data_IF_275748102687
#
_entry.id   IF_275748102687
#
_cell.length_a   1.000
_cell.length_b   1.000
_cell.length_c   1.000
_cell.angle_alpha   90.00
_cell.angle_beta   90.00
_cell.angle_gamma   90.00
#
_symmetry.space_group_name_H-M   'P 1'
#
loop_
_entity.id
_entity.type
_entity.pdbx_description
1 polymer ?
#
# COMPACT_ATOMS: atom_id res chain seq x y z
N UNK A 1 -24.74 51.75 -20.47
CA UNK A 1 -24.05 50.74 -20.77
C UNK A 1 -22.75 50.83 -19.80
N UNK A 2 -22.02 51.47 -19.03
CA UNK A 2 -20.81 51.27 -18.41
C UNK A 2 -20.72 51.11 -16.98
N UNK A 3 -21.68 52.31 -16.62
CA UNK A 3 -22.26 52.52 -15.28
C UNK A 3 -22.91 51.36 -14.31
N UNK A 4 -23.63 50.33 -15.44
CA UNK A 4 -24.02 49.02 -14.79
C UNK A 4 -23.16 47.64 -14.18
N UNK A 5 -22.05 48.25 -14.98
CA UNK A 5 -21.13 47.49 -15.32
C UNK A 5 -20.36 46.93 -13.60
N UNK A 6 -19.75 48.51 -13.16
CA UNK A 6 -19.28 49.24 -12.35
C UNK A 6 -20.14 48.75 -10.97
N UNK A 7 -21.52 48.84 -10.88
CA UNK A 7 -22.07 47.85 -9.81
C UNK A 7 -22.37 46.59 -9.56
N UNK A 8 -22.19 45.64 -10.60
CA UNK A 8 -21.90 44.62 -10.54
C UNK A 8 -20.76 44.05 -10.04
N UNK A 9 -19.68 44.27 -10.44
CA UNK A 9 -18.58 44.22 -9.87
C UNK A 9 -18.02 44.89 -7.96
N UNK A 10 -18.70 45.88 -7.97
CA UNK A 10 -19.22 45.96 -6.63
C UNK A 10 -19.49 45.22 -5.79
N UNK A 11 -20.55 44.57 -6.16
CA UNK A 11 -21.66 43.93 -5.78
C UNK A 11 -20.93 42.40 -5.66
N UNK A 12 -19.95 41.98 -6.46
CA UNK A 12 -19.47 40.70 -6.38
C UNK A 12 -18.09 40.76 -5.33
N UNK A 13 -17.34 42.28 -5.56
CA UNK A 13 -16.48 42.31 -4.61
C UNK A 13 -16.81 42.13 -3.13
N UNK A 14 -17.85 42.68 -2.86
CA UNK A 14 -18.62 42.93 -1.57
C UNK A 14 -19.37 40.88 -1.07
N UNK A 15 -19.74 40.54 -1.98
CA UNK A 15 -20.40 38.94 -1.60
C UNK A 15 -18.76 38.23 -1.61
N UNK A 16 -17.79 38.51 -1.99
CA UNK A 16 -16.77 37.55 -1.98
C UNK A 16 -15.81 38.19 -0.20
N UNK A 17 -15.83 39.38 0.25
CA UNK A 17 -15.56 40.24 0.67
C UNK A 17 -16.88 39.23 2.16
N UNK A 18 -17.78 39.48 2.03
CA UNK A 18 -18.88 38.51 3.51
C UNK A 18 -18.41 37.39 2.98
N UNK A 19 -18.41 36.37 2.44
CA UNK A 19 -17.83 35.32 2.10
C UNK A 19 -16.71 34.89 3.28
N UNK A 20 -15.63 36.05 3.13
CA UNK A 20 -14.28 36.15 3.55
C UNK A 20 -14.01 36.60 5.24
N UNK A 21 -15.20 37.09 5.90
CA UNK A 21 -15.40 37.50 6.70
C UNK A 21 -16.71 36.94 8.02
N UNK A 22 -17.02 36.55 7.61
CA UNK A 22 -17.93 35.00 8.51
C UNK A 22 -16.92 34.37 9.36
N UNK A 23 -15.19 34.09 9.02
CA UNK A 23 -14.48 33.24 9.77
C UNK A 23 -13.86 34.58 11.36
N UNK A 24 -14.18 35.37 11.48
CA UNK A 24 -13.68 36.40 12.47
C UNK A 24 -14.61 36.50 13.20
N UNK A 25 -15.39 35.26 14.16
CA UNK A 25 -15.59 35.64 15.62
C UNK A 25 -14.95 34.00 16.10
N UNK A 26 -14.62 33.64 16.13
CA UNK A 26 -13.69 32.07 17.01
C UNK A 26 -12.27 32.45 16.61
N UNK A 27 -11.77 33.16 17.60
CA UNK A 27 -10.00 33.11 18.13
C UNK A 27 -9.85 31.57 17.40
N UNK A 28 -9.54 30.75 16.57
CA UNK A 28 -9.51 29.67 15.63
C UNK A 28 -9.00 28.86 17.10
N UNK A 29 -9.27 27.87 17.72
CA UNK A 29 -8.71 26.73 18.26
C UNK A 29 -7.79 25.77 17.67
N UNK A 30 -7.72 26.07 15.80
CA UNK A 30 -6.95 25.47 15.42
C UNK A 30 -5.82 25.16 15.52
N UNK A 31 -4.89 24.30 15.50
CA UNK A 31 -3.50 23.86 16.09
C UNK A 31 -2.72 23.20 14.92
N UNK A 32 -3.86 22.67 14.17
CA UNK A 32 -2.86 21.83 12.57
C UNK A 32 -4.25 22.22 11.54
N UNK A 33 -3.96 22.36 10.10
CA UNK A 33 -4.70 22.46 8.80
C UNK A 33 -4.26 21.85 7.67
N UNK A 34 -5.17 21.79 7.52
CA UNK A 34 -4.63 21.52 5.35
C UNK A 34 -5.72 22.19 4.90
N UNK A 35 -5.65 22.75 3.59
CA UNK A 35 -6.89 23.26 3.00
C UNK A 35 -8.08 23.49 3.72
N UNK A 36 -8.85 23.08 3.70
CA UNK A 36 -10.93 23.48 3.99
C UNK A 36 -10.59 22.59 5.51
N UNK A 37 -9.96 21.56 5.76
CA UNK A 37 -9.90 20.56 7.22
C UNK A 37 -9.08 21.34 8.05
N UNK A 38 -9.49 21.96 9.49
CA UNK A 38 -8.57 21.96 10.59
C UNK A 38 -9.11 21.42 11.83
N UNK A 39 -8.06 21.13 12.65
CA UNK A 39 -7.58 20.15 13.61
C UNK A 39 -7.85 21.28 15.10
N UNK A 40 -8.32 21.48 16.16
CA UNK A 40 -8.59 22.30 16.98
C UNK A 40 -7.75 21.26 18.02
N UNK A 41 -6.91 21.82 19.09
CA UNK A 41 -6.06 21.25 20.63
C UNK A 41 -6.92 19.98 21.13
N UNK A 42 -8.08 19.95 21.18
CA UNK A 42 -8.61 19.03 21.96
C UNK A 42 -9.05 18.16 21.34
N UNK A 43 -9.01 17.97 19.61
CA UNK A 43 -9.01 16.98 18.64
C UNK A 43 -7.93 16.38 18.50
N UNK A 44 -6.73 17.22 18.69
CA UNK A 44 -5.18 16.96 17.92
C UNK A 44 -4.72 16.13 19.63
N UNK A 45 -5.18 16.06 20.77
CA UNK A 45 -5.03 15.78 21.52
C UNK A 45 -5.71 14.32 21.71
N UNK A 46 -7.36 14.23 20.88
CA UNK A 46 -7.57 13.07 20.71
C UNK A 46 -6.73 12.24 20.27
N UNK A 47 -6.52 12.32 18.64
CA UNK A 47 -5.42 11.98 17.66
C UNK A 47 -3.85 11.43 18.73
N UNK A 48 -3.26 12.36 19.46
CA UNK A 48 -1.49 12.17 19.91
C UNK A 48 -2.18 10.93 20.70
N UNK A 49 -2.77 10.66 21.91
CA UNK A 49 -3.02 9.67 22.58
C UNK A 49 -4.10 7.96 21.73
N UNK A 50 -3.93 8.33 20.98
CA UNK A 50 -4.39 7.30 19.93
C UNK A 50 -2.98 6.58 19.40
N UNK A 51 -2.11 7.80 18.74
CA UNK A 51 -1.11 7.33 18.48
C UNK A 51 -0.37 6.96 18.98
N UNK A 52 -0.20 7.20 20.21
CA UNK A 52 0.86 6.80 21.16
C UNK A 52 0.81 5.35 21.89
N UNK A 53 -0.61 5.55 21.62
CA UNK A 53 -1.16 3.47 22.03
C UNK A 53 -0.58 2.81 20.89
N UNK A 54 -0.63 3.17 19.61
CA UNK A 54 -0.45 2.51 18.58
C UNK A 54 1.02 2.27 18.21
N UNK A 55 1.61 3.42 18.49
CA UNK A 55 3.42 3.37 18.47
C UNK A 55 3.84 2.63 19.41
N UNK A 56 3.45 2.61 21.07
CA UNK A 56 3.39 1.53 21.98
C UNK A 56 3.31 0.52 21.56
N UNK A 57 1.96 0.11 20.97
CA UNK A 57 2.29 -1.31 20.47
C UNK A 57 2.58 -1.66 19.46
N UNK A 58 3.15 -1.29 18.24
CA UNK A 58 4.24 -1.80 18.04
C UNK A 58 5.52 -1.74 17.80
N UNK A 59 6.28 -1.07 19.17
CA UNK A 59 7.24 -1.07 19.74
C UNK A 59 7.35 -2.82 20.56
N UNK A 60 6.38 -2.97 21.11
CA UNK A 60 5.80 -4.16 21.65
C UNK A 60 6.21 -5.52 20.79
N UNK A 61 5.51 -5.64 19.44
CA UNK A 61 5.45 -6.25 18.41
C UNK A 61 6.91 -6.77 17.83
N UNK A 62 7.19 -5.07 17.82
CA UNK A 62 8.93 -5.52 16.98
C UNK A 62 9.96 -5.94 18.00
N UNK A 63 9.32 -6.54 19.30
CA UNK A 63 10.44 -6.84 20.31
C UNK A 63 10.85 -6.37 21.39
N UNK A 64 10.65 -4.57 21.38
CA UNK A 64 11.47 -3.75 22.84
C UNK A 64 10.48 -4.82 23.73
N UNK A 65 11.74 -5.26 24.50
CA UNK A 65 11.98 -5.26 25.86
C UNK A 65 11.50 -3.93 26.57
N UNK A 66 10.64 -4.00 27.51
CA UNK A 66 10.16 -2.81 28.86
C UNK A 66 9.91 -2.19 28.17
N UNK A 67 8.22 -1.91 27.19
CA UNK A 67 7.72 -1.07 26.75
C UNK A 67 6.12 -0.08 27.69
N UNK A 68 7.09 0.62 28.39
CA UNK A 68 5.89 1.35 29.70
C UNK A 68 5.94 2.65 29.66
N UNK A 69 4.95 3.39 30.03
CA UNK A 69 4.69 4.80 29.30
C UNK A 69 5.30 5.22 30.71
N UNK A 70 6.50 5.92 30.75
CA UNK A 70 7.20 6.43 31.58
C UNK A 70 8.30 7.51 31.08
N UNK A 71 8.49 8.57 31.82
CA UNK A 71 9.69 9.64 31.54
C UNK A 71 10.68 8.47 31.13
N UNK A 72 11.35 7.57 31.89
CA UNK A 72 12.45 6.95 31.96
C UNK A 72 12.62 6.18 30.75
N UNK A 73 11.06 5.00 29.81
CA UNK A 73 11.45 4.94 28.73
C UNK A 73 11.56 5.81 27.71
N UNK A 74 10.65 6.64 27.46
CA UNK A 74 10.70 7.96 26.55
C UNK A 74 12.50 8.03 26.04
N UNK A 75 12.92 8.38 27.68
CA UNK A 75 14.47 9.21 27.27
C UNK A 75 15.36 8.12 26.55
N UNK A 76 15.39 6.69 26.35
CA UNK A 76 16.22 5.35 26.43
C UNK A 76 15.97 5.50 24.67
N UNK A 77 17.94 5.54 24.41
CA UNK A 77 17.86 5.77 23.26
C UNK A 77 17.20 4.05 22.18
N UNK A 78 16.60 4.49 21.16
CA UNK A 78 16.55 3.64 20.34
C UNK A 78 17.37 2.78 19.18
N UNK A 79 18.37 3.03 19.53
CA UNK A 79 19.70 2.58 18.66
C UNK A 79 19.71 3.09 17.48
N UNK A 80 19.43 4.43 17.11
CA UNK A 80 19.28 5.18 15.89
C UNK A 80 19.78 6.88 16.18
N UNK A 81 20.43 6.88 17.50
CA UNK A 81 20.91 8.21 17.99
C UNK A 81 19.74 9.01 18.13
N UNK A 82 18.20 8.97 18.28
CA UNK A 82 17.51 9.16 18.94
C UNK A 82 16.42 8.95 20.04
N UNK A 83 15.76 9.22 21.40
CA UNK A 83 15.03 8.72 22.22
C UNK A 83 13.94 8.20 21.73
N UNK A 84 13.33 7.14 22.26
CA UNK A 84 12.09 6.66 21.77
C UNK A 84 10.44 7.85 21.88
N UNK A 85 11.13 9.00 22.68
CA UNK A 85 9.90 9.62 22.99
C UNK A 85 10.60 11.17 22.11
N UNK A 86 11.68 11.19 21.35
CA UNK A 86 12.13 12.33 19.86
C UNK A 86 11.13 11.56 18.91
N UNK A 87 11.07 10.20 18.33
CA UNK A 87 10.51 9.34 17.52
C UNK A 87 9.27 9.74 17.46
N UNK A 88 8.51 9.38 18.79
CA UNK A 88 7.11 9.42 19.08
C UNK A 88 6.77 10.84 18.66
N UNK A 89 7.26 12.09 19.18
CA UNK A 89 6.88 13.57 18.94
C UNK A 89 7.23 13.86 17.62
N UNK A 90 8.06 13.42 16.77
CA UNK A 90 8.43 13.25 15.02
C UNK A 90 7.28 13.38 14.25
N UNK A 91 7.28 11.79 14.69
CA UNK A 91 5.75 11.00 14.05
C UNK A 91 4.54 11.26 14.97
N UNK A 92 4.14 11.94 15.58
CA UNK A 92 3.09 12.23 15.88
C UNK A 92 2.56 13.41 15.10
N UNK A 93 3.52 14.29 14.31
CA UNK A 93 3.26 15.73 13.43
C UNK A 93 2.38 14.94 12.30
N UNK A 94 3.60 13.76 11.30
CA UNK A 94 3.33 13.23 10.39
C UNK A 94 1.92 12.30 10.58
N UNK A 95 1.45 12.03 11.70
CA UNK A 95 0.23 11.35 12.16
C UNK A 95 -0.67 12.53 11.63
N UNK A 96 -0.84 13.22 12.67
CA UNK A 96 -1.93 14.62 12.12
C UNK A 96 -2.24 15.11 10.87
N UNK A 97 -0.46 15.26 10.06
CA UNK A 97 -1.19 15.64 8.68
C UNK A 97 -1.62 14.45 8.16
N UNK A 98 -1.66 13.28 8.22
CA UNK A 98 -2.08 11.64 7.31
C UNK A 98 -3.87 11.88 7.79
N UNK A 99 -3.92 12.22 9.01
CA UNK A 99 -5.30 12.86 9.30
C UNK A 99 -6.26 13.41 8.63
N UNK A 100 -5.05 14.61 8.39
CA UNK A 100 -5.72 15.75 7.90
C UNK A 100 -6.27 15.71 6.13
N UNK A 101 -4.95 15.03 5.51
CA UNK A 101 -5.07 14.88 4.81
C UNK A 101 -5.49 13.85 3.73
N UNK A 102 -6.12 13.19 4.70
CA UNK A 102 -7.31 12.04 4.19
C UNK A 102 -8.66 12.93 4.72
N UNK A 103 -8.79 13.50 5.87
CA UNK A 103 -10.34 14.08 5.60
C UNK A 103 -10.18 15.08 4.31
N UNK A 104 -9.62 15.70 3.53
CA UNK A 104 -9.43 16.51 2.92
C UNK A 104 -9.35 15.67 1.61
N UNK A 105 -9.08 14.62 1.57
CA UNK A 105 -9.44 13.65 0.00
C UNK A 105 -10.97 13.14 0.41
N UNK A 106 -11.03 12.59 1.32
CA UNK A 106 -12.50 12.07 1.23
C UNK A 106 -13.26 13.49 1.04
N UNK A 107 -13.22 14.74 1.62
CA UNK A 107 -14.16 15.48 1.41
C UNK A 107 -14.20 16.41 0.00
N UNK A 108 -13.30 16.11 -0.83
CA UNK A 108 -12.85 16.72 -2.40
C UNK A 108 -13.35 15.24 -3.44
N UNK A 109 -14.05 13.98 -2.84
CA UNK A 109 -14.70 13.24 -3.38
C UNK A 109 -15.94 12.92 -2.98
N UNK A 110 -16.48 12.75 -1.84
CA UNK A 110 -17.42 12.36 -1.30
C UNK A 110 -18.16 13.53 -0.36
N UNK A 111 -19.23 12.93 0.63
CA UNK A 111 -19.75 13.83 1.40
C UNK A 111 -20.39 12.97 1.98
N UNK A 112 -20.41 12.50 3.29
CA UNK A 112 -21.36 12.03 4.37
C UNK A 112 -22.54 11.62 4.17
N UNK A 113 -23.15 10.62 3.41
CA UNK A 113 -24.74 10.20 3.27
C UNK A 113 -25.23 10.59 4.89
N UNK A 114 -26.74 10.10 4.45
CA UNK A 114 -27.69 9.71 6.13
C UNK A 114 -27.47 8.68 6.98
N UNK A 115 -26.79 7.80 6.09
CA UNK A 115 -26.78 6.03 6.64
C UNK A 115 -25.47 6.31 7.13
N UNK A 116 -23.92 6.77 6.76
CA UNK A 116 -22.97 7.18 7.42
C UNK A 116 -22.92 8.04 8.60
N UNK A 117 -23.60 8.85 8.02
CA UNK A 117 -23.82 10.05 9.62
C UNK A 117 -24.78 9.64 10.32
N UNK A 118 -25.48 8.24 10.60
CA UNK A 118 -26.36 7.62 11.47
C UNK A 118 -25.06 6.39 12.17
N UNK A 119 -24.33 5.74 11.36
CA UNK A 119 -23.72 5.04 11.83
C UNK A 119 -22.69 6.06 12.82
N UNK A 120 -21.85 6.94 12.09
CA UNK A 120 -20.85 7.92 13.20
C UNK A 120 -21.72 7.91 14.67
N UNK A 121 -22.96 8.75 14.47
CA UNK A 121 -24.12 9.28 15.63
C UNK A 121 -24.03 8.16 16.64
N UNK A 122 -24.41 6.51 16.31
CA UNK A 122 -24.83 5.49 17.35
C UNK A 122 -23.45 4.96 17.45
N UNK A 123 -22.24 5.08 16.95
CA UNK A 123 -21.05 4.94 17.34
C UNK A 123 -20.67 6.09 18.64
N UNK A 124 -20.94 6.91 18.34
CA UNK A 124 -20.78 7.91 19.33
C UNK A 124 -21.56 8.19 20.72
N UNK A 125 -22.64 7.47 20.49
CA UNK A 125 -23.68 7.22 21.24
C UNK A 125 -23.42 6.30 22.14
N UNK A 126 -23.32 5.09 21.98
CA UNK A 126 -22.71 3.71 22.13
C UNK A 126 -21.36 3.66 23.15
N UNK A 127 -20.21 4.69 22.63
CA UNK A 127 -19.20 5.25 23.74
C UNK A 127 -19.77 5.69 24.95
N UNK A 128 -20.37 6.96 24.34
CA UNK A 128 -21.07 7.25 25.50
C UNK A 128 -22.17 7.02 26.98
N UNK A 129 -22.82 5.81 25.97
CA UNK A 129 -23.40 4.79 26.99
C UNK A 129 -22.74 3.78 27.81
N UNK A 130 -21.67 3.11 26.80
CA UNK A 130 -20.67 2.17 27.56
C UNK A 130 -19.91 2.63 28.66
N UNK A 131 -19.31 3.67 27.82
CA UNK A 131 -18.12 4.22 28.81
C UNK A 131 -18.80 5.41 29.83
N UNK A 132 -19.81 5.81 29.88
CA UNK A 132 -20.18 7.38 30.93
C UNK A 132 -21.60 7.08 31.10
N UNK A 133 -22.44 5.62 31.25
CA UNK A 133 -23.79 5.90 31.25
C UNK A 133 -25.10 6.79 30.52
N UNK A 134 -24.52 7.47 29.61
CA UNK A 134 -25.35 8.07 28.86
C UNK A 134 -25.10 9.31 28.86
N UNK A 135 -24.09 9.66 30.00
CA UNK A 135 -23.99 11.39 31.01
C UNK A 135 -22.48 11.65 30.28
N UNK A 136 -22.64 12.93 29.79
CA UNK A 136 -21.68 13.80 28.84
C UNK A 136 -20.79 14.58 30.24
N UNK A 137 -21.13 14.20 31.14
CA UNK A 137 -20.48 15.04 32.46
C UNK A 137 -19.33 14.17 33.03
N UNK A 138 -19.80 12.72 33.37
CA UNK A 138 -19.31 11.83 33.51
C UNK A 138 -17.72 11.39 32.47
N UNK A 139 -18.54 11.70 31.16
CA UNK A 139 -17.86 11.41 29.99
C UNK A 139 -16.55 12.53 30.22
N UNK A 140 -16.72 13.88 29.72
CA UNK A 140 -15.76 14.87 30.12
C UNK A 140 -15.08 14.86 31.40
N UNK A 141 -15.57 14.20 32.42
CA UNK A 141 -14.54 14.26 33.86
C UNK A 141 -13.46 13.05 33.40
N UNK A 142 -13.85 11.65 32.68
CA UNK A 142 -12.91 10.89 32.92
C UNK A 142 -11.86 10.71 31.70
N UNK A 143 -12.22 11.57 30.44
CA UNK A 143 -11.42 11.89 29.15
C UNK A 143 -10.56 13.47 29.30
N UNK A 144 -10.63 14.07 30.45
CA UNK A 144 -10.19 15.36 30.96
C UNK A 144 -8.71 14.93 31.03
N UNK A 145 -7.95 14.02 31.09
CA UNK A 145 -6.58 13.51 31.93
C UNK A 145 -5.83 13.43 29.80
N UNK A 146 -6.88 12.97 29.07
CA UNK A 146 -6.36 13.12 28.02
C UNK A 146 -6.35 14.01 27.14
N UNK A 147 -6.93 15.63 27.26
CA UNK A 147 -6.92 16.49 27.16
C UNK A 147 -7.92 16.84 25.87
N UNK A 148 -8.73 16.05 25.98
CA UNK A 148 -9.95 16.31 25.21
C UNK A 148 -11.23 16.44 25.91
N UNK A 149 -12.66 16.70 24.85
CA UNK A 149 -14.14 16.67 25.71
C UNK A 149 -14.68 15.97 25.04
N UNK A 150 -16.20 15.63 25.25
CA UNK A 150 -17.05 14.92 24.20
C UNK A 150 -17.02 15.61 23.18
N UNK A 151 -17.17 16.87 22.73
CA UNK A 151 -17.81 18.03 21.77
C UNK A 151 -16.81 17.66 20.60
N UNK A 152 -15.17 17.64 21.19
CA UNK A 152 -13.90 17.28 20.67
C UNK A 152 -14.15 15.80 19.71
N UNK A 153 -14.92 14.96 20.89
CA UNK A 153 -14.86 13.60 20.66
C UNK A 153 -15.45 13.47 19.10
N UNK A 154 -16.40 14.00 19.24
CA UNK A 154 -17.62 14.20 18.53
C UNK A 154 -17.00 14.27 16.71
N UNK A 155 -16.14 15.23 16.83
CA UNK A 155 -15.58 15.78 15.73
C UNK A 155 -14.14 14.93 15.21
N UNK A 156 -13.48 14.34 16.27
CA UNK A 156 -12.83 13.34 16.16
C UNK A 156 -12.82 11.98 15.34
N UNK A 157 -14.10 11.39 16.40
CA UNK A 157 -14.96 9.86 15.44
C UNK A 157 -15.01 10.32 14.13
N UNK A 158 -15.53 11.65 13.45
CA UNK A 158 -16.12 11.55 12.22
C UNK A 158 -14.90 11.67 11.53
N UNK A 159 -13.65 12.73 12.17
CA UNK A 159 -12.61 12.23 11.21
C UNK A 159 -12.00 10.95 11.14
N UNK A 160 -11.74 10.31 12.19
CA UNK A 160 -11.11 8.94 11.75
C UNK A 160 -12.16 8.06 11.18
N UNK A 161 -13.89 8.34 11.16
CA UNK A 161 -14.47 7.49 9.94
C UNK A 161 -14.08 8.03 8.57
N UNK A 162 -13.98 9.09 8.54
CA UNK A 162 -13.16 9.80 6.95
C UNK A 162 -12.24 9.33 6.79
N UNK A 163 -10.89 8.99 7.46
CA UNK A 163 -9.95 9.17 7.23
C UNK A 163 -9.35 7.33 7.09
N UNK A 164 -10.79 6.45 7.37
CA UNK A 164 -10.67 5.25 7.11
C UNK A 164 -10.94 4.58 6.30
N UNK A 165 -12.08 5.48 5.58
CA UNK A 165 -12.97 5.33 4.21
C UNK A 165 -11.95 5.84 3.11
N UNK A 166 -11.07 6.63 2.88
CA UNK A 166 -10.73 8.09 2.55
C UNK A 166 -9.88 7.45 0.86
N UNK A 167 -9.45 6.07 1.59
CA UNK A 167 -8.76 5.41 0.06
C UNK A 167 -9.63 4.60 -0.71
N UNK A 168 -10.80 4.24 -0.03
CA UNK A 168 -11.54 3.01 -1.20
C UNK A 168 -12.63 4.49 -1.34
N UNK A 169 -13.22 5.79 -1.01
CA UNK A 169 -13.79 6.88 -1.87
C UNK A 169 -12.58 7.31 -2.88
N UNK A 170 -11.51 7.13 -2.70
CA UNK A 170 -10.18 7.70 -3.72
C UNK A 170 -10.17 6.53 -5.19
N UNK A 171 -10.01 5.73 -4.21
CA UNK A 171 -9.32 4.68 -5.21
C UNK A 171 -10.50 3.48 -6.08
N UNK A 172 -12.00 3.47 -5.09
CA UNK A 172 -12.75 2.29 -5.05
C UNK A 172 -12.32 1.80 -4.59
N UNK A 173 -13.63 0.61 -4.35
CA UNK A 173 -13.49 -0.64 -3.56
C UNK A 173 -12.39 -1.46 -4.28
N UNK A 174 -11.52 -2.36 -3.20
CA UNK A 174 -10.14 -3.06 -4.18
C UNK A 174 -9.47 -2.32 -5.13
N UNK A 175 -9.67 -0.69 -5.27
CA UNK A 175 -8.60 -0.48 -6.39
C UNK A 175 -9.41 0.31 -7.97
N UNK A 176 -10.88 -0.30 -7.85
CA UNK A 176 -11.85 -0.52 -8.80
C UNK A 176 -11.64 1.05 -9.63
N UNK A 177 -11.47 2.15 -9.08
CA UNK A 177 -11.35 3.24 -10.25
C UNK A 177 -9.92 3.24 -10.77
N UNK A 178 -8.90 2.74 -10.08
CA UNK A 178 -7.82 2.78 -11.06
C UNK A 178 -7.83 2.42 -12.20
N UNK A 179 -8.31 1.43 -12.50
CA UNK A 179 -9.05 0.28 -13.70
C UNK A 179 -8.41 1.15 -15.37
N UNK A 180 -8.52 2.07 -15.10
CA UNK A 180 -8.33 3.02 -16.15
C UNK A 180 -7.13 3.76 -16.23
N UNK A 181 -6.41 3.85 -15.24
CA UNK A 181 -5.34 4.84 -15.41
C UNK A 181 -3.60 4.26 -15.81
N UNK A 182 -3.90 4.22 -16.79
CA UNK A 182 -2.30 3.51 -17.63
C UNK A 182 -1.03 3.99 -17.05
N UNK A 183 -1.12 5.08 -16.87
CA UNK A 183 0.14 5.96 -16.27
C UNK A 183 0.45 5.34 -14.70
N UNK A 184 -0.14 5.00 -14.10
CA UNK A 184 -0.20 4.78 -13.02
C UNK A 184 0.12 3.32 -12.61
N UNK A 185 -0.42 2.34 -13.84
CA UNK A 185 -0.42 0.75 -13.95
C UNK A 185 1.23 0.80 -14.61
N UNK A 186 1.25 1.68 -15.22
CA UNK A 186 2.82 1.67 -16.09
C UNK A 186 3.83 1.90 -14.78
N UNK A 187 3.40 3.00 -14.06
CA UNK A 187 4.40 3.51 -12.56
C UNK A 187 4.63 2.35 -11.84
N UNK A 188 3.57 2.12 -11.28
CA UNK A 188 3.91 0.59 -10.60
C UNK A 188 4.03 -0.81 -11.19
N UNK A 189 3.96 -1.08 -12.36
CA UNK A 189 4.72 -2.03 -12.58
C UNK A 189 6.26 -2.18 -13.22
N UNK A 190 6.40 -0.52 -13.46
CA UNK A 190 7.95 -0.16 -13.43
C UNK A 190 8.90 -0.62 -11.74
N UNK A 191 7.96 -1.05 -10.86
CA UNK A 191 8.76 -1.59 -9.53
C UNK A 191 9.26 -3.02 -9.63
N UNK A 192 8.42 -3.58 -11.07
CA UNK A 192 8.31 -5.22 -10.79
C UNK A 192 9.23 -5.43 -11.75
N UNK A 193 10.00 -7.10 -11.60
CA UNK A 193 10.75 -7.73 -12.30
C UNK A 193 9.54 -8.36 -13.04
N UNK A 194 9.93 -8.33 -14.76
CA UNK A 194 9.39 -8.74 -15.41
C UNK A 194 10.57 -9.63 -15.82
N UNK A 195 9.90 -10.69 -15.90
CA UNK A 195 10.69 -11.97 -16.50
C UNK A 195 10.43 -13.56 -17.02
N UNK A 196 10.72 -14.15 -18.07
CA UNK A 196 10.31 -15.48 -18.68
C UNK A 196 11.22 -16.24 -18.19
N UNK A 197 10.90 -17.81 -17.80
CA UNK A 197 11.25 -18.70 -17.49
C UNK A 197 11.20 -19.89 -18.03
N UNK A 198 12.33 -20.15 -18.36
CA UNK A 198 12.30 -21.63 -19.56
C UNK A 198 13.16 -22.77 -18.56
N UNK A 199 11.43 -23.98 -18.06
CA UNK A 199 12.27 -25.05 -17.44
C UNK A 199 12.56 -26.07 -18.62
N UNK A 200 13.74 -26.90 -17.82
CA UNK A 200 14.27 -27.80 -18.25
C UNK A 200 14.48 -29.30 -17.30
N UNK A 201 13.50 -29.75 -17.32
CA UNK A 201 13.40 -31.10 -16.23
C UNK A 201 14.46 -32.08 -16.91
N UNK A 202 15.56 -32.66 -16.46
CA UNK A 202 16.37 -33.31 -16.33
C UNK A 202 16.16 -34.97 -15.61
N UNK A 203 14.75 -34.91 -15.14
CA UNK A 203 15.09 -36.53 -14.70
C UNK A 203 13.42 -36.43 -15.13
N UNK A 204 12.39 -36.22 -15.12
CA UNK A 204 11.44 -36.50 -15.58
C UNK A 204 10.69 -35.23 -16.82
N UNK A 205 9.93 -36.21 -17.38
CA UNK A 205 8.86 -35.55 -18.64
C UNK A 205 7.14 -35.90 -17.71
N UNK A 206 6.79 -34.58 -18.21
CA UNK A 206 4.98 -34.92 -18.28
C UNK A 206 4.20 -36.05 -19.42
N UNK A 207 3.43 -37.24 -18.58
CA UNK A 207 2.83 -37.71 -19.15
C UNK A 207 1.56 -36.92 -20.23
N UNK A 208 1.80 -37.15 -21.89
CA UNK A 208 1.14 -36.57 -22.68
C UNK A 208 0.02 -37.13 -23.06
N UNK A 209 -1.69 -37.10 -23.09
CA UNK A 209 -2.37 -37.78 -24.03
C UNK A 209 -2.51 -37.83 -25.37
N UNK A 210 -3.65 -38.50 -25.68
CA UNK A 210 -3.35 -38.69 -26.93
C UNK A 210 -3.38 -37.41 -28.14
N UNK A 211 -4.21 -36.30 -27.22
CA UNK A 211 -4.40 -35.18 -28.04
C UNK A 211 -3.09 -34.67 -27.89
N UNK A 212 -1.97 -34.71 -26.92
CA UNK A 212 -0.51 -33.85 -26.91
C UNK A 212 -0.78 -33.06 -25.34
N UNK A 213 -2.10 -33.26 -24.38
CA UNK A 213 -2.16 -32.39 -23.18
C UNK A 213 -1.73 -33.32 -22.28
N UNK A 214 -1.04 -32.58 -20.98
CA UNK A 214 -0.71 -33.14 -19.84
C UNK A 214 -2.24 -33.75 -18.96
N UNK A 215 -1.71 -34.99 -18.78
CA UNK A 215 -2.74 -35.62 -17.74
C UNK A 215 -2.63 -35.24 -16.70
N UNK A 216 -3.50 -35.24 -15.92
CA UNK A 216 -4.01 -34.65 -14.52
C UNK A 216 -4.12 -35.81 -13.82
N UNK A 217 -3.49 -36.43 -12.47
CA UNK A 217 -3.76 -36.99 -11.58
C UNK A 217 -5.57 -36.92 -10.87
N UNK A 218 -5.64 -37.92 -9.94
CA UNK A 218 -6.73 -37.46 -9.20
C UNK A 218 -6.63 -36.53 -8.18
N UNK A 219 -5.45 -36.21 -7.75
CA UNK A 219 -5.52 -34.89 -6.70
C UNK A 219 -4.84 -33.66 -7.03
N UNK A 220 -5.30 -33.46 -8.77
CA UNK A 220 -5.41 -32.30 -9.71
C UNK A 220 -3.75 -31.95 -10.19
N UNK A 221 -2.61 -32.62 -9.83
CA UNK A 221 -1.20 -32.67 -10.13
C UNK A 221 -0.93 -33.23 -11.76
N UNK A 222 -0.06 -32.77 -12.09
CA UNK A 222 0.46 -33.26 -13.56
C UNK A 222 0.77 -34.33 -13.60
N UNK A 223 0.56 -35.53 -14.13
CA UNK A 223 1.15 -36.56 -13.92
C UNK A 223 2.62 -36.42 -14.92
N UNK A 224 4.07 -37.20 -14.41
CA UNK A 224 5.45 -37.44 -14.73
C UNK A 224 5.84 -38.89 -14.58
N UNK A 225 6.93 -38.84 -16.08
CA UNK A 225 7.08 -40.13 -15.65
C UNK A 225 8.66 -39.82 -15.76
N UNK A 226 9.59 -40.70 -15.26
CA UNK A 226 11.17 -40.71 -15.31
C UNK A 226 11.97 -40.74 -16.89
N UNK A 227 12.52 -39.85 -17.01
CA UNK A 227 13.76 -39.95 -18.66
C UNK A 227 14.23 -40.91 -18.42
N UNK A 228 14.30 -41.65 -19.74
CA UNK A 228 15.45 -42.63 -19.79
C UNK A 228 16.81 -41.62 -20.22
N UNK A 229 17.70 -42.82 -20.74
CA UNK A 229 19.28 -42.51 -20.72
C UNK A 229 19.22 -41.38 -21.79
N UNK A 230 18.79 -41.87 -22.90
CA UNK A 230 18.86 -41.05 -23.99
C UNK A 230 17.61 -39.79 -24.03
N UNK A 231 17.20 -39.46 -23.37
CA UNK A 231 16.06 -38.54 -23.19
C UNK A 231 16.71 -37.22 -21.79
N UNK A 232 17.73 -38.07 -20.71
CA UNK A 232 18.72 -37.46 -20.27
C UNK A 232 19.57 -36.97 -20.96
N UNK A 233 20.13 -36.75 -21.99
CA UNK A 233 21.50 -36.57 -22.57
C UNK A 233 20.75 -35.67 -23.82
N UNK A 234 19.63 -36.11 -24.27
CA UNK A 234 18.86 -34.65 -24.95
C UNK A 234 18.69 -33.49 -24.37
N UNK A 235 18.39 -33.43 -22.94
CA UNK A 235 18.10 -32.23 -21.96
C UNK A 235 19.06 -31.61 -21.44
N UNK A 236 20.32 -32.66 -21.32
CA UNK A 236 21.64 -31.99 -20.82
C UNK A 236 22.23 -31.08 -22.00
N UNK A 237 22.45 -31.97 -23.32
CA UNK A 237 23.15 -30.85 -24.79
C UNK A 237 22.07 -30.17 -24.56
N UNK A 238 20.61 -29.80 -24.92
CA UNK A 238 19.67 -28.54 -24.80
C UNK A 238 19.97 -27.61 -23.51
N UNK A 239 20.56 -27.88 -22.43
CA UNK A 239 20.86 -26.90 -21.29
C UNK A 239 22.59 -26.49 -21.87
N UNK A 240 23.27 -26.85 -22.14
CA UNK A 240 24.50 -26.62 -22.62
C UNK A 240 24.21 -25.92 -24.23
N UNK A 241 23.69 -26.62 -24.86
CA UNK A 241 23.19 -25.77 -26.70
C UNK A 241 22.97 -23.99 -25.85
N UNK A 242 21.87 -23.89 -24.76
CA UNK A 242 21.37 -22.26 -24.39
C UNK A 242 22.49 -21.71 -23.45
N UNK A 243 23.24 -22.64 -22.78
CA UNK A 243 24.57 -21.38 -22.08
C UNK A 243 25.54 -21.12 -22.77
N UNK A 244 25.48 -22.09 -24.11
CA UNK A 244 26.30 -21.52 -25.23
C UNK A 244 26.10 -20.45 -26.01
N UNK A 245 25.15 -20.29 -26.18
CA UNK A 245 24.23 -18.72 -26.67
C UNK A 245 24.18 -18.12 -25.81
N UNK A 246 23.42 -18.01 -24.34
CA UNK A 246 24.15 -16.61 -23.12
C UNK A 246 25.23 -16.03 -23.66
N UNK A 247 26.59 -17.37 -23.65
CA UNK A 247 28.04 -16.94 -23.75
C UNK A 247 27.87 -16.13 -24.95
N UNK A 248 27.89 -16.71 -25.92
CA UNK A 248 27.59 -16.07 -27.07
C UNK A 248 27.19 -14.58 -27.22
N UNK A 249 26.01 -14.09 -26.93
CA UNK A 249 25.16 -13.36 -27.27
C UNK A 249 25.79 -11.89 -26.09
N UNK A 250 26.64 -12.49 -25.16
CA UNK A 250 26.99 -11.45 -23.83
C UNK A 250 25.50 -10.35 -23.19
N UNK A 251 26.37 -9.35 -22.28
CA UNK A 251 25.06 -8.91 -22.27
C UNK A 251 24.60 -7.69 -22.80
N UNK A 252 25.03 -7.16 -23.85
CA UNK A 252 24.29 -6.14 -24.86
C UNK A 252 23.47 -6.11 -26.10
N UNK A 253 23.16 -7.24 -26.74
CA UNK A 253 22.14 -7.55 -27.66
C UNK A 253 20.88 -7.76 -26.98
N UNK A 254 19.54 -7.33 -26.48
CA UNK A 254 18.76 -7.31 -25.99
C UNK A 254 17.75 -7.88 -26.83
N UNK A 255 17.44 -7.59 -27.79
CA UNK A 255 16.65 -7.71 -29.22
C UNK A 255 16.87 -9.13 -29.62
N UNK A 256 18.47 -10.10 -29.92
CA UNK A 256 18.59 -11.13 -30.42
C UNK A 256 18.30 -11.78 -28.73
N UNK A 257 18.87 -11.62 -27.79
CA UNK A 257 18.10 -12.50 -26.44
C UNK A 257 16.91 -12.68 -26.17
N UNK A 258 15.77 -11.66 -26.41
CA UNK A 258 14.25 -11.95 -26.30
C UNK A 258 14.31 -12.99 -27.81
N UNK A 259 14.87 -13.02 -28.68
CA UNK A 259 13.86 -14.08 -29.66
C UNK A 259 14.45 -15.09 -29.45
N UNK A 260 15.80 -15.13 -29.08
CA UNK A 260 16.56 -16.82 -28.56
C UNK A 260 15.68 -17.17 -27.54
N UNK A 261 15.24 -16.40 -26.21
CA UNK A 261 14.72 -16.82 -25.53
C UNK A 261 12.98 -17.39 -25.84
N UNK A 262 12.53 -16.75 -26.67
CA UNK A 262 11.09 -17.08 -27.13
C UNK A 262 10.85 -18.72 -27.89
N UNK A 263 11.74 -18.41 -28.89
CA UNK A 263 12.30 -19.96 -29.59
C UNK A 263 11.98 -20.95 -29.10
N UNK A 264 12.95 -20.63 -27.94
CA UNK A 264 13.20 -21.74 -26.91
C UNK A 264 11.50 -21.93 -26.43
N UNK A 265 11.36 -20.78 -25.76
CA UNK A 265 9.63 -21.18 -24.72
C UNK A 265 9.08 -21.82 -25.48
N UNK A 266 8.64 -21.67 -26.90
CA UNK A 266 7.61 -22.14 -27.98
C UNK A 266 8.34 -23.73 -28.50
N UNK A 267 9.04 -24.33 -28.40
CA UNK A 267 10.05 -25.15 -28.92
C UNK A 267 10.37 -26.02 -27.64
N UNK A 268 9.83 -25.61 -26.62
CA UNK A 268 9.62 -26.53 -24.93
C UNK A 268 8.20 -27.02 -24.57
N UNK A 269 8.15 -27.63 -24.38
CA UNK A 269 6.53 -28.04 -24.02
C UNK A 269 6.52 -28.29 -22.54
N UNK A 270 7.11 -27.59 -21.66
CA UNK A 270 6.74 -27.14 -20.40
C UNK A 270 7.09 -25.84 -19.55
N UNK A 271 6.33 -25.72 -18.89
CA UNK A 271 5.81 -24.33 -18.48
C UNK A 271 4.76 -24.15 -18.50
N UNK A 272 4.22 -22.97 -18.00
CA UNK A 272 2.70 -22.78 -17.97
C UNK A 272 2.34 -21.98 -19.27
N UNK A 273 1.39 -22.41 -20.23
CA UNK A 273 0.93 -21.63 -21.53
C UNK A 273 1.20 -19.96 -21.22
N UNK A 274 0.09 -19.35 -20.45
CA UNK A 274 -0.06 -18.32 -20.05
C UNK A 274 1.02 -17.63 -19.67
N UNK A 275 1.85 -18.13 -18.99
CA UNK A 275 2.89 -17.28 -18.39
C UNK A 275 4.57 -16.90 -19.85
N UNK A 276 4.07 -18.00 -20.45
CA UNK A 276 4.81 -18.21 -21.60
C UNK A 276 4.73 -16.91 -22.54
N UNK A 277 3.54 -16.69 -22.45
CA UNK A 277 3.47 -15.00 -23.29
C UNK A 277 3.63 -14.23 -22.21
N UNK A 278 2.83 -14.18 -21.79
CA UNK A 278 3.20 -12.83 -20.56
C UNK A 278 3.91 -12.46 -19.70
N UNK A 279 4.94 -13.32 -19.18
CA UNK A 279 5.94 -13.97 -18.44
C UNK A 279 5.54 -13.63 -17.33
N UNK A 280 6.57 -13.34 -15.94
CA UNK A 280 5.92 -13.25 -14.52
C UNK A 280 6.75 -12.29 -14.14
N UNK A 281 5.65 -11.57 -13.17
CA UNK A 281 6.53 -10.34 -12.90
C UNK A 281 6.21 -10.26 -10.76
N UNK A 282 7.35 -10.25 -10.60
CA UNK A 282 8.04 -10.38 -9.51
C UNK A 282 8.22 -9.05 -8.80
N UNK A 283 7.25 -8.74 -7.44
CA UNK A 283 7.69 -7.62 -6.57
C UNK A 283 7.61 -8.34 -4.83
N UNK A 284 8.86 -7.84 -4.31
CA UNK A 284 8.96 -8.59 -2.76
C UNK A 284 8.18 -8.71 -2.44
N UNK A 285 7.23 -7.37 -2.05
CA UNK A 285 6.19 -7.02 -1.31
C UNK A 285 4.82 -7.65 -1.72
N UNK A 286 4.69 -8.38 -3.07
CA UNK A 286 3.46 -8.98 -3.35
C UNK A 286 3.30 -10.49 -2.90
N UNK A 287 1.95 -10.83 -2.24
CA UNK A 287 2.00 -12.37 -1.98
C UNK A 287 2.25 -13.24 -3.17
N UNK A 288 1.97 -13.28 -4.03
CA UNK A 288 1.94 -13.89 -5.14
C UNK A 288 3.31 -14.44 -5.51
N UNK A 289 4.28 -13.17 -5.05
CA UNK A 289 6.21 -13.48 -5.32
C UNK A 289 6.55 -13.57 -4.38
N UNK A 290 5.68 -13.72 -3.20
CA UNK A 290 6.47 -15.04 -1.62
C UNK A 290 6.12 -16.13 -1.40
N UNK A 291 4.66 -16.65 -2.55
CA UNK A 291 4.36 -17.98 -2.80
C UNK A 291 5.13 -18.63 -3.56
N UNK A 292 5.55 -17.88 -4.61
CA UNK A 292 6.47 -18.48 -5.67
C UNK A 292 7.97 -18.42 -4.96
N UNK A 293 8.38 -17.24 -4.44
CA UNK A 293 10.22 -17.66 -3.30
C UNK A 293 9.53 -18.72 -2.45
N UNK A 294 9.02 -19.18 -1.53
CA UNK A 294 8.74 -20.28 -0.77
C UNK A 294 8.83 -21.93 -1.53
N UNK A 295 8.42 -21.68 -3.04
CA UNK A 295 8.72 -22.89 -3.51
C UNK A 295 9.61 -22.91 -4.36
N UNK A 296 10.25 -21.91 -5.04
CA UNK A 296 11.39 -21.28 -6.25
C UNK A 296 12.39 -20.37 -5.58
N UNK A 297 12.74 -20.25 -4.45
CA UNK A 297 13.50 -19.15 -3.90
C UNK A 297 14.69 -18.32 -4.76
N UNK A 298 15.24 -19.47 -5.12
CA UNK A 298 16.71 -19.02 -6.66
C UNK A 298 16.29 -18.52 -7.74
N UNK A 299 14.73 -18.54 -8.15
CA UNK A 299 14.31 -18.29 -9.40
C UNK A 299 14.20 -16.81 -8.85
N UNK A 300 13.28 -16.44 -7.91
CA UNK A 300 12.93 -15.14 -7.69
C UNK A 300 14.13 -14.38 -7.17
N UNK A 301 14.88 -15.02 -6.38
CA UNK A 301 16.12 -14.20 -5.92
C UNK A 301 16.96 -13.96 -7.37
N UNK A 302 16.76 -14.62 -8.54
CA UNK A 302 17.93 -13.88 -9.89
C UNK A 302 17.00 -13.12 -10.96
N UNK A 303 15.38 -13.60 -10.35
CA UNK A 303 15.36 -12.28 -11.14
C UNK A 303 15.05 -11.08 -10.83
N UNK A 304 15.27 -10.77 -9.33
CA UNK A 304 15.41 -9.78 -8.57
C UNK A 304 16.80 -8.94 -9.37
N UNK A 305 17.86 -9.81 -9.36
CA UNK A 305 19.50 -9.31 -9.67
C UNK A 305 19.59 -8.84 -10.90
N UNK A 306 19.06 -9.78 -12.01
CA UNK A 306 19.06 -9.20 -13.20
C UNK A 306 18.74 -8.28 -13.67
N UNK A 307 19.23 -7.56 -14.63
CA UNK A 307 19.37 -5.86 -15.36
C UNK A 307 18.36 -6.22 -16.49
N UNK A 308 17.59 -5.24 -17.62
CA UNK A 308 16.49 -5.73 -18.50
C UNK A 308 17.88 -6.24 -19.60
N UNK A 309 17.27 -7.47 -20.42
CA UNK A 309 18.24 -8.27 -21.17
C UNK A 309 19.31 -8.97 -21.04
N UNK A 310 19.56 -9.10 -19.65
CA UNK A 310 20.11 -10.34 -18.89
C UNK A 310 19.56 -11.47 -18.69
N UNK A 311 20.21 -12.65 -18.90
CA UNK A 311 19.78 -14.20 -18.67
C UNK A 311 20.70 -14.35 -17.47
N UNK A 312 19.83 -15.22 -16.87
CA UNK A 312 20.21 -15.89 -15.61
C UNK A 312 19.86 -17.53 -14.97
N UNK A 313 20.43 -18.16 -14.56
CA UNK A 313 19.96 -20.20 -14.48
C UNK A 313 19.85 -20.24 -12.39
N UNK A 314 18.49 -20.91 -12.51
CA UNK A 314 18.73 -21.38 -10.71
C UNK A 314 18.79 -22.68 -11.25
N UNK A 315 18.92 -23.48 -10.22
CA UNK A 315 18.62 -25.40 -9.98
C UNK A 315 17.00 -25.22 -9.71
N UNK A 316 16.60 -26.16 -10.05
CA UNK A 316 15.04 -26.39 -9.33
C UNK A 316 15.58 -27.86 -8.72
N UNK A 317 14.26 -28.66 -8.12
CA UNK A 317 14.53 -30.08 -8.14
C UNK A 317 14.33 -31.17 -9.05
N UNK A 318 13.53 -30.59 -10.30
CA UNK A 318 13.43 -31.95 -11.09
C UNK A 318 14.36 -31.02 -12.39
N UNK A 319 15.08 -30.25 -12.53
CA UNK A 319 16.38 -29.66 -13.46
C UNK A 319 16.70 -28.46 -13.29
N UNK A 320 16.72 -27.70 -14.21
CA UNK A 320 17.46 -26.24 -14.90
C UNK A 320 16.46 -25.53 -14.96
N UNK A 321 16.18 -24.02 -14.52
CA UNK A 321 15.09 -23.21 -14.99
C UNK A 321 16.11 -21.65 -15.23
N UNK A 322 15.95 -21.81 -16.62
CA UNK A 322 16.72 -20.40 -17.33
C UNK A 322 15.78 -19.19 -17.63
N UNK A 323 15.92 -17.82 -16.38
CA UNK A 323 15.52 -16.79 -16.62
C UNK A 323 16.00 -15.76 -17.39
N UNK A 324 15.34 -15.26 -17.91
CA UNK A 324 15.74 -13.81 -18.65
C UNK A 324 14.75 -12.89 -18.48
N UNK A 325 15.42 -11.57 -18.13
CA UNK A 325 14.47 -10.65 -17.80
C UNK A 325 13.77 -9.86 -18.77
N UNK A 326 13.19 -8.91 -19.07
CA UNK A 326 12.51 -8.42 -20.03
C UNK A 326 12.28 -6.97 -19.45
N UNK A 327 11.81 -5.87 -20.88
CA UNK A 327 11.29 -4.87 -20.19
C UNK A 327 9.86 -5.03 -19.43
N UNK A 328 9.77 -4.28 -19.18
CA UNK A 328 8.12 -4.51 -18.35
C UNK A 328 7.29 -3.51 -19.48
N UNK A 329 6.78 -3.89 -20.58
CA UNK A 329 5.34 -3.82 -20.93
C UNK A 329 4.24 -3.69 -20.35
N UNK A 330 3.98 -2.58 -20.96
CA UNK A 330 2.23 -2.63 -20.19
C UNK A 330 1.19 -2.21 -21.37
N UNK A 331 1.57 -2.45 -22.48
CA UNK A 331 0.98 -2.04 -23.40
C UNK A 331 -0.06 -3.44 -23.94
N UNK A 332 0.65 -4.32 -23.41
CA UNK A 332 0.40 -5.91 -23.56
C UNK A 332 -0.63 -6.57 -22.48
N UNK A 333 -0.68 -6.08 -21.58
CA UNK A 333 -1.37 -6.31 -20.51
C UNK A 333 -3.11 -5.97 -20.37
N UNK A 334 -3.83 -6.15 -20.61
CA UNK A 334 -5.08 -6.28 -20.47
C UNK A 334 -5.56 -6.44 -19.54
N UNK A 335 -7.00 -5.95 -18.37
CA UNK A 335 -7.39 -5.77 -17.35
C UNK A 335 -7.57 -7.25 -16.95
N UNK A 336 -7.82 -8.02 -17.87
CA UNK A 336 -8.30 -9.77 -17.12
C UNK A 336 -6.75 -10.38 -17.37
N UNK A 337 -5.64 -10.04 -18.23
CA UNK A 337 -4.45 -10.45 -17.57
C UNK A 337 -3.60 -10.03 -16.38
N UNK A 338 -3.95 -8.63 -15.98
CA UNK A 338 -3.35 -8.23 -14.74
C UNK A 338 -3.98 -9.34 -13.66
N UNK A 339 -5.57 -8.80 -13.65
CA UNK A 339 -5.80 -9.58 -12.37
C UNK A 339 -5.62 -11.06 -12.23
N UNK A 340 -5.00 -12.04 -13.41
CA UNK A 340 -4.55 -12.75 -13.62
C UNK A 340 -3.67 -13.53 -12.84
N UNK A 341 -2.44 -12.16 -13.28
CA UNK A 341 -0.83 -12.58 -13.05
C UNK A 341 -0.89 -11.52 -11.39
N UNK A 342 -1.89 -11.06 -10.99
CA UNK A 342 -1.77 -10.55 -9.80
C UNK A 342 -3.20 -10.38 -9.15
N UNK A 343 -4.09 -11.74 -8.20
CA UNK A 343 -4.89 -11.84 -7.56
C UNK A 343 -5.23 -10.53 -6.88
N UNK A 344 -4.73 -9.38 -6.09
CA UNK A 344 -4.49 -7.94 -5.70
C UNK A 344 -4.03 -7.05 -6.42
N UNK A 345 -4.30 -7.34 -7.26
CA UNK A 345 -3.38 -5.72 -8.58
C UNK A 345 -3.76 -4.36 -8.19
N UNK A 346 -5.26 -4.47 -8.07
CA UNK A 346 -5.67 -3.13 -7.99
C UNK A 346 -6.05 -2.71 -6.65
N UNK A 347 -5.75 -3.46 -5.39
CA UNK A 347 -6.00 -3.42 -4.00
C UNK A 347 -4.10 -2.90 -4.04
N UNK A 348 -2.94 -3.59 -3.76
CA UNK A 348 -1.84 -3.04 -4.10
C UNK A 348 -1.89 -1.67 -4.76
N UNK A 349 -1.79 -1.53 -5.97
CA UNK A 349 -1.71 -0.04 -6.62
C UNK A 349 -2.17 0.68 -5.92
N UNK A 350 -3.59 0.25 -5.35
CA UNK A 350 -4.68 1.27 -4.03
C UNK A 350 -3.74 1.93 -3.36
N UNK A 351 -2.86 1.01 -2.96
CA UNK A 351 -2.14 1.27 -1.87
C UNK A 351 -1.28 2.37 -1.77
N UNK A 352 -0.34 1.68 -2.99
CA UNK A 352 0.69 2.45 -3.26
C UNK A 352 0.53 4.31 -3.71
N UNK A 353 -0.65 4.14 -4.41
CA UNK A 353 -1.24 5.53 -5.26
C UNK A 353 -1.64 6.64 -4.10
N UNK A 354 -2.14 5.90 -2.97
CA UNK A 354 -3.02 6.48 -1.88
C UNK A 354 -1.87 6.82 -1.06
N UNK A 355 -1.04 6.17 -0.86
CA UNK A 355 0.20 6.37 -0.35
C UNK A 355 0.91 7.34 -0.62
N UNK A 356 1.04 7.99 -2.07
CA UNK A 356 2.09 8.83 -2.31
C UNK A 356 0.89 10.11 -2.69
N UNK A 357 -0.10 9.98 -2.71
CA UNK A 357 -1.42 11.31 -2.62
C UNK A 357 -0.58 11.74 -1.29
N UNK A 358 -0.77 10.65 0.06
CA UNK A 358 -0.24 11.18 1.58
C UNK A 358 0.40 12.06 1.35
N UNK A 359 1.62 11.41 0.77
CA UNK A 359 3.07 11.75 1.37
C UNK A 359 3.74 13.34 0.29
N UNK A 360 2.76 13.31 -0.82
CA UNK A 360 3.03 14.64 -1.74
C UNK A 360 2.09 15.84 -0.87
N UNK A 361 0.98 15.84 -0.49
CA UNK A 361 0.25 16.48 0.17
C UNK A 361 0.46 16.74 1.46
N UNK A 362 1.01 16.24 2.43
CA UNK A 362 1.31 16.09 3.78
C UNK A 362 2.42 17.03 4.03
N UNK A 363 3.32 17.74 3.24
CA UNK A 363 4.29 18.53 2.84
C UNK A 363 3.10 20.27 3.03
N UNK A 364 2.07 19.84 2.42
CA UNK A 364 1.13 21.37 2.87
C UNK A 364 0.49 21.16 4.23
N UNK A 365 1.08 20.37 5.02
CA UNK A 365 0.35 20.88 6.38
C UNK A 365 1.21 21.70 7.06
N UNK A 366 -0.39 22.29 7.82
CA UNK A 366 0.51 23.91 8.22
C UNK A 366 0.25 23.29 10.16
N UNK A 367 0.79 23.59 11.04
CA UNK A 367 0.92 23.41 12.32
C UNK A 367 1.34 24.96 12.81
N UNK A 368 0.26 25.17 13.70
CA UNK A 368 0.13 26.18 14.49
C UNK A 368 1.56 26.31 15.77
N UNK A 369 1.96 27.20 16.15
CA UNK A 369 2.64 27.20 17.54
C UNK A 369 2.08 26.83 18.79
N UNK A 370 0.64 27.00 19.07
CA UNK A 370 -0.18 26.09 20.07
C UNK A 370 0.22 24.42 20.01
N UNK A 371 0.23 23.67 18.69
CA UNK A 371 0.33 22.81 18.72
C UNK A 371 1.67 22.00 19.63
N UNK A 372 2.45 23.08 19.64
CA UNK A 372 3.52 22.51 20.68
C UNK A 372 3.59 22.33 21.80
N UNK A 373 2.06 22.63 22.49
CA UNK A 373 1.18 22.29 24.18
C UNK A 373 1.08 21.25 23.97
N UNK A 374 0.63 20.50 22.80
CA UNK A 374 0.66 18.91 23.15
C UNK A 374 1.82 18.63 23.68
N UNK A 375 2.07 17.85 24.70
CA UNK A 375 2.88 17.49 25.37
C UNK A 375 2.81 15.68 25.28
N UNK A 376 3.07 14.99 24.23
CA UNK A 376 2.46 13.52 24.04
C UNK A 376 3.07 12.76 24.89
N UNK A 377 4.47 12.94 25.35
CA UNK A 377 4.86 12.27 26.67
C UNK A 377 4.66 12.32 27.82
N UNK A 378 3.33 13.64 28.22
CA UNK A 378 2.61 13.46 29.60
C UNK A 378 1.42 13.27 29.43
N UNK A 379 0.89 12.89 27.98
CA UNK A 379 -0.53 12.58 28.25
C UNK A 379 -0.84 11.05 27.85
N UNK A 380 -1.72 10.49 28.65
CA UNK A 380 -2.22 9.13 28.67
C UNK A 380 -2.17 8.58 27.31
N UNK A 381 -1.73 7.46 27.05
CA UNK A 381 -2.00 6.72 25.99
C UNK A 381 -3.58 6.36 25.87
N UNK A 382 -4.39 6.50 24.86
CA UNK A 382 -6.03 6.31 24.83
C UNK A 382 -6.26 4.78 24.04
N UNK A 383 -6.64 3.43 24.36
CA UNK A 383 -7.16 2.38 23.72
C UNK A 383 -8.79 2.48 24.35
N UNK A 384 -9.42 3.23 25.16
CA UNK A 384 -10.86 3.23 25.54
C UNK A 384 -11.64 3.74 24.76
N UNK A 385 -11.44 4.80 23.88
CA UNK A 385 -12.39 5.78 23.67
C UNK A 385 -11.92 5.49 22.05
N UNK A 386 -11.44 4.35 21.34
CA UNK A 386 -11.77 4.22 19.84
C UNK A 386 -13.10 3.73 19.45
N UNK A 387 -13.28 4.60 18.24
CA UNK A 387 -14.46 4.29 17.99
C UNK A 387 -14.43 2.87 17.10
N UNK A 388 -15.66 2.17 16.71
CA UNK A 388 -15.59 0.57 16.21
C UNK A 388 -16.69 1.00 15.03
N UNK A 389 -16.01 1.13 13.89
CA UNK A 389 -17.11 1.70 12.97
C UNK A 389 -17.45 0.01 12.06
#
# INVERSE_FOLDING_TARGET
MLIFICIFVAIAIIFGAVLGIISAVKKSRTVASYRSVGMDIEVASYFATQYKYAFMSSLSASGVVGVEDTLGFWRKDSGNGKSYGDILKEGLREYIGQVLVTNYLYDRYATLSSDEKKQISTAIEETLTYKADGKKDVFNKAVKEFGFSYDSYKDAVKMSYKSAVAQTIVCGDGGGNLKGESELVAEYLSEFSHVKLLFIRTETAFVLDDDGNRVVSSDGSYETRELNDEEKAERQNLINEIRGYIDAIGTGDAEMGSTMFDYYLEHNDEGDPEARELGYYFHPDTDFSKAFEDEFEDIAKTAYELSVGEFGEAEVDFGVCFVYKYETDTADLDEDSLETCFSDFYSDLSDIFFSKQISELIEGVEFDKRFDEIDILLLPYNYIYNPVF
#
